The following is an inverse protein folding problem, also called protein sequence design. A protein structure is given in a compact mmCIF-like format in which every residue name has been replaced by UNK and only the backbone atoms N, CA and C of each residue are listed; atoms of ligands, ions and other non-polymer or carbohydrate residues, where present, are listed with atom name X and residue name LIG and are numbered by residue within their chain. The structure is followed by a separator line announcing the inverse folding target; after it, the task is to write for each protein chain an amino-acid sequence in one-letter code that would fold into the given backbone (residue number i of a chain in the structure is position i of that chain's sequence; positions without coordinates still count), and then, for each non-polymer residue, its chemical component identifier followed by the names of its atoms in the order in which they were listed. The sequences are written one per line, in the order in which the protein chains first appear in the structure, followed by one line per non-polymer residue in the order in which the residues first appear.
data_IF_518465362056
#
_entry.id   IF_518465362056
#
_cell.length_a   1.000
_cell.length_b   1.000
_cell.length_c   1.000
_cell.angle_alpha   90.00
_cell.angle_beta   90.00
_cell.angle_gamma   90.00
#
_symmetry.space_group_name_H-M   'P 1'
#
loop_
_entity.id
_entity.type
_entity.pdbx_description
1 polymer ?
#
# COMPACT_ATOMS: atom_id res chain seq x y z
N UNK A 1 20.18 16.24 -2.01
CA UNK A 1 17.97 15.70 -1.76
C UNK A 1 17.17 15.33 -2.77
N UNK A 2 16.13 14.36 -2.46
CA UNK A 2 15.18 14.04 -3.73
C UNK A 2 13.66 14.15 -2.72
N UNK A 3 13.12 14.75 -3.39
CA UNK A 3 11.67 14.03 -3.21
C UNK A 3 10.57 13.59 -3.62
N UNK A 4 10.00 12.56 -3.26
CA UNK A 4 9.64 11.60 -4.21
C UNK A 4 7.76 11.48 -3.70
N UNK A 5 6.76 11.09 -3.92
CA UNK A 5 5.31 11.17 -4.28
C UNK A 5 4.70 10.19 -5.01
N UNK A 6 4.38 9.47 -4.45
CA UNK A 6 3.52 7.79 -4.81
C UNK A 6 1.81 7.88 -4.66
N UNK A 7 1.41 7.04 -5.29
CA UNK A 7 0.32 6.75 -4.70
C UNK A 7 0.32 5.05 -5.32
N UNK A 8 0.02 4.57 -4.17
CA UNK A 8 -0.86 2.99 -3.79
C UNK A 8 -2.37 2.58 -4.14
N UNK A 9 -2.51 1.61 -5.25
CA UNK A 9 -3.49 1.54 -4.91
C UNK A 9 -4.60 2.50 -5.64
N UNK A 10 -4.23 2.86 -7.10
CA UNK A 10 -4.75 4.21 -7.54
C UNK A 10 -6.20 3.93 -8.55
N UNK A 11 -6.25 3.22 -8.40
CA UNK A 11 -8.09 2.68 -9.35
C UNK A 11 -9.00 2.64 -7.75
N UNK A 12 -8.27 2.55 -6.67
CA UNK A 12 -9.02 2.56 -5.12
C UNK A 12 -9.91 0.90 -5.10
N UNK A 13 -9.38 0.04 -5.98
CA UNK A 13 -10.09 -1.14 -6.04
C UNK A 13 -10.29 -2.08 -4.54
N UNK A 14 -11.22 -2.93 -4.45
CA UNK A 14 -11.51 -3.57 -3.62
C UNK A 14 -10.93 -5.17 -3.63
N UNK A 15 -10.05 -5.29 -3.13
CA UNK A 15 -9.37 -6.81 -3.31
C UNK A 15 -9.52 -7.61 -1.73
N UNK A 16 -8.93 -9.01 -2.10
CA UNK A 16 -8.42 -9.47 -0.22
C UNK A 16 -7.11 -9.74 -0.98
N UNK A 17 -6.15 -9.17 0.45
CA UNK A 17 -4.71 -9.15 0.17
C UNK A 17 -4.07 -10.62 0.47
N UNK A 18 -5.02 -11.43 1.05
CA UNK A 18 -4.51 -12.62 1.77
C UNK A 18 -6.05 -13.58 2.22
N UNK A 19 -5.18 -14.54 2.66
CA UNK A 19 -5.97 -15.41 3.88
C UNK A 19 -4.83 -15.58 4.86
N UNK A 20 -5.86 -15.58 6.54
CA UNK A 20 -5.22 -16.23 7.57
C UNK A 20 -4.37 -17.49 7.55
N UNK A 21 -3.86 -17.95 8.40
CA UNK A 21 -3.19 -19.28 8.53
C UNK A 21 -4.49 -20.27 8.84
N UNK A 22 -5.57 -20.10 9.65
CA UNK A 22 -6.64 -20.96 9.76
C UNK A 22 -7.70 -21.25 8.12
N UNK A 23 -7.44 -20.25 7.31
CA UNK A 23 -8.20 -20.68 6.54
C UNK A 23 -9.77 -20.16 6.33
N UNK A 24 -9.83 -19.20 7.54
CA UNK A 24 -11.11 -18.89 8.17
C UNK A 24 -11.47 -17.46 7.54
N UNK A 25 -10.68 -16.81 7.58
CA UNK A 25 -10.44 -14.82 7.12
C UNK A 25 -9.81 -14.31 5.97
N UNK A 26 -10.61 -13.39 5.68
CA UNK A 26 -9.91 -12.96 4.80
C UNK A 26 -8.76 -11.46 5.19
N UNK A 27 -7.60 -11.17 4.34
CA UNK A 27 -7.37 -9.73 5.03
C UNK A 27 -7.71 -9.36 3.67
N UNK A 28 -8.09 -7.81 4.37
CA UNK A 28 -8.79 -6.83 3.27
C UNK A 28 -7.41 -6.32 2.53
N UNK A 29 -7.38 -5.73 1.52
CA UNK A 29 -6.51 -5.13 0.79
C UNK A 29 -6.46 -3.48 1.00
N UNK A 30 -5.30 -2.88 0.93
CA UNK A 30 -5.02 -1.67 1.32
C UNK A 30 -5.84 -0.52 0.19
N UNK A 31 -6.73 0.43 1.21
CA UNK A 31 -7.22 1.53 -0.09
C UNK A 31 -6.18 2.27 -0.26
N UNK A 32 -6.91 2.98 -1.25
CA UNK A 32 -5.83 4.44 -1.65
C UNK A 32 -4.76 5.21 -0.90
N UNK A 33 -3.52 5.07 -1.02
CA UNK A 33 -2.88 5.61 -0.21
C UNK A 33 -1.96 6.70 -0.43
N UNK A 34 -1.76 7.60 -0.36
CA UNK A 34 -0.81 8.44 -0.79
C UNK A 34 0.66 8.35 0.44
N UNK A 35 1.87 8.47 -0.68
CA UNK A 35 3.19 8.09 0.40
C UNK A 35 3.89 8.98 0.07
N UNK A 36 4.89 9.90 0.96
CA UNK A 36 5.48 11.34 0.53
C UNK A 36 7.00 10.52 0.88
N UNK A 37 7.92 10.42 0.50
CA UNK A 37 9.36 10.22 1.08
C UNK A 37 10.90 11.32 0.48
N UNK A 38 11.35 11.39 1.12
CA UNK A 38 12.64 12.23 1.10
C UNK A 38 13.74 11.28 1.11
N UNK A 39 15.13 11.59 0.25
CA UNK A 39 16.11 10.91 0.62
C UNK A 39 17.09 12.03 0.47
N UNK A 40 18.55 11.79 1.21
CA UNK A 40 19.62 12.83 0.74
C UNK A 40 21.18 11.91 1.18
N UNK A 41 21.49 11.81 0.01
CA UNK A 41 22.92 11.71 0.07
C UNK A 41 24.16 12.50 0.33
N UNK A 42 25.17 11.91 1.13
CA UNK A 42 26.02 12.77 1.61
C UNK A 42 27.51 12.21 0.86
#
# INVERSE_FOLDING_TARGET
MIWRVGVTNVTNEKYWSGIDDTGTYLFEGDPRTVRVSMSYDF
#
